data_IF_192061444778
#
_entry.id   IF_192061444778
#
_cell.length_a   1.000
_cell.length_b   1.000
_cell.length_c   1.000
_cell.angle_alpha   90.00
_cell.angle_beta   90.00
_cell.angle_gamma   90.00
#
_symmetry.space_group_name_H-M   'P 1'
#
loop_
_entity.id
_entity.type
_entity.pdbx_description
1 polymer ?
#
# COMPACT_ATOMS: atom_id res chain seq x y z
N UNK A 1 -5.14 -17.03 5.90
CA UNK A 1 -5.57 -15.53 6.68
C UNK A 1 -7.19 -15.76 5.79
N UNK A 2 -8.50 -15.88 6.21
CA UNK A 2 -9.72 -16.58 5.83
C UNK A 2 -9.85 -14.92 4.75
N UNK A 3 -10.35 -15.28 3.78
CA UNK A 3 -10.62 -14.15 2.43
C UNK A 3 -11.97 -13.09 3.30
N UNK A 4 -11.39 -12.29 3.41
CA UNK A 4 -12.62 -10.89 3.66
C UNK A 4 -14.11 -11.00 2.60
N UNK A 5 -15.28 -11.20 3.31
CA UNK A 5 -16.32 -11.43 2.38
C UNK A 5 -16.12 -10.18 1.35
N UNK A 6 -16.46 -10.64 -0.16
CA UNK A 6 -16.65 -9.69 -1.08
C UNK A 6 -17.34 -8.12 -0.89
N UNK A 7 -18.27 -8.14 -0.08
CA UNK A 7 -19.28 -7.35 0.74
C UNK A 7 -18.51 -6.28 1.13
N UNK A 8 -18.01 -6.48 1.85
CA UNK A 8 -16.85 -5.40 2.81
C UNK A 8 -15.83 -4.37 2.10
N UNK A 9 -16.06 -5.25 0.70
CA UNK A 9 -15.08 -3.83 -0.40
C UNK A 9 -16.61 -2.73 -0.41
N UNK A 10 -16.52 -1.79 -0.41
CA UNK A 10 -17.44 -0.58 -0.71
C UNK A 10 -16.45 0.16 -2.10
N UNK A 11 -17.37 0.98 -3.15
CA UNK A 11 -16.16 2.09 -3.31
C UNK A 11 -15.67 3.65 -2.70
N UNK A 12 -14.76 4.08 -3.46
CA UNK A 12 -14.64 5.13 -2.52
C UNK A 12 -15.26 6.39 -2.62
N UNK A 13 -15.87 6.82 -1.37
CA UNK A 13 -16.15 7.99 -1.18
C UNK A 13 -15.81 9.15 0.01
N UNK A 14 -15.25 10.18 -1.23
CA UNK A 14 -14.56 11.64 -0.19
C UNK A 14 -15.60 11.41 1.26
N UNK A 15 -16.45 11.68 1.02
CA UNK A 15 -17.75 12.28 2.33
C UNK A 15 -17.67 10.92 3.49
N UNK A 16 -17.31 9.71 2.76
CA UNK A 16 -17.50 8.73 4.23
C UNK A 16 -15.90 8.89 4.07
N UNK A 17 -14.72 9.04 3.91
CA UNK A 17 -13.43 9.33 4.10
C UNK A 17 -13.65 10.51 4.92
N UNK A 18 -14.30 11.34 5.01
CA UNK A 18 -13.96 12.63 6.08
C UNK A 18 -14.12 12.17 7.05
N UNK A 19 -15.45 11.10 7.12
CA UNK A 19 -15.96 11.00 8.42
C UNK A 19 -14.87 9.99 9.46
N UNK A 20 -14.10 8.79 8.68
CA UNK A 20 -13.56 8.35 9.11
C UNK A 20 -12.84 8.95 9.68
N UNK A 21 -11.68 9.84 9.24
CA UNK A 21 -10.90 10.52 9.12
C UNK A 21 -10.90 11.71 10.79
N UNK A 22 -12.17 12.17 10.39
CA UNK A 22 -12.76 12.34 11.98
C UNK A 22 -12.95 11.61 12.92
N UNK A 23 -13.14 10.17 12.55
CA UNK A 23 -13.58 9.14 13.97
C UNK A 23 -11.93 9.01 14.02
N UNK A 24 -11.18 8.81 13.25
CA UNK A 24 -10.09 7.97 13.70
C UNK A 24 -8.66 9.13 14.48
N UNK A 25 -8.89 10.41 14.88
CA UNK A 25 -8.37 11.56 14.96
C UNK A 25 -7.10 11.85 14.35
N UNK A 26 -7.47 11.93 12.69
CA UNK A 26 -6.36 11.94 11.94
C UNK A 26 -5.23 10.53 12.02
N UNK A 27 -5.41 9.42 12.25
CA UNK A 27 -4.30 8.69 12.31
C UNK A 27 -4.25 7.91 10.80
N UNK A 28 -3.53 7.24 10.37
CA UNK A 28 -2.90 6.65 9.48
C UNK A 28 -4.08 5.74 8.45
N UNK A 29 -4.52 6.39 7.06
CA UNK A 29 -5.48 5.38 6.49
C UNK A 29 -4.66 4.62 5.74
N UNK A 30 -5.00 3.50 5.34
CA UNK A 30 -4.77 2.16 4.99
C UNK A 30 -5.57 1.95 3.64
N UNK A 31 -5.49 2.54 2.44
CA UNK A 31 -6.68 2.56 1.53
C UNK A 31 -6.15 1.58 0.43
N UNK A 32 -6.80 0.72 0.10
CA UNK A 32 -6.45 0.31 -1.27
C UNK A 32 -7.15 1.17 -2.56
N UNK A 33 -6.18 1.84 -2.55
CA UNK A 33 -5.64 2.37 -3.71
C UNK A 33 -5.13 2.15 -5.12
N UNK A 34 -5.92 1.15 -5.78
CA UNK A 34 -5.82 0.68 -6.86
C UNK A 34 -6.10 1.83 -8.05
N UNK A 35 -4.74 2.26 -8.31
CA UNK A 35 -5.33 3.58 -9.50
C UNK A 35 -6.06 3.02 -11.16
N UNK A 36 -6.29 1.71 -10.66
CA UNK A 36 -7.41 1.44 -12.00
C UNK A 36 -9.54 1.52 -10.89
N UNK A 37 -9.35 1.96 -9.75
CA UNK A 37 -10.74 2.25 -9.42
C UNK A 37 -10.57 3.78 -9.62
N UNK A 38 -12.07 4.39 -10.02
CA UNK A 38 -12.23 5.73 -9.85
C UNK A 38 -12.05 6.23 -8.86
N UNK A 39 -11.78 7.55 -8.66
CA UNK A 39 -11.64 8.32 -7.48
C UNK A 39 -10.43 7.95 -6.50
N UNK A 40 -9.39 6.50 -7.01
CA UNK A 40 -8.38 6.65 -5.99
C UNK A 40 -7.19 7.87 -5.79
N UNK A 41 -7.31 8.35 -6.81
CA UNK A 41 -6.22 9.62 -7.00
C UNK A 41 -6.67 10.80 -5.94
N UNK A 42 -8.11 10.66 -6.69
CA UNK A 42 -8.55 11.70 -5.77
C UNK A 42 -8.31 11.83 -4.34
N UNK A 43 -9.38 10.36 -3.76
CA UNK A 43 -8.54 10.09 -2.13
C UNK A 43 -6.99 10.64 -1.49
N UNK A 44 -6.22 9.87 -2.39
CA UNK A 44 -4.49 10.01 -2.01
C UNK A 44 -4.71 11.20 -1.61
N UNK A 45 -5.32 12.28 -2.75
CA UNK A 45 -4.52 13.82 -3.10
C UNK A 45 -5.78 14.36 -1.64
N UNK A 46 -6.98 13.87 -1.37
CA UNK A 46 -7.32 14.52 -0.34
C UNK A 46 -7.27 13.89 1.02
N UNK A 47 -6.56 13.03 1.65
CA UNK A 47 -5.93 12.58 2.68
C UNK A 47 -4.77 12.96 2.44
N UNK A 48 -3.63 13.53 1.78
CA UNK A 48 -2.43 13.99 1.85
C UNK A 48 -2.76 15.41 2.28
N UNK A 49 -3.85 16.50 1.74
CA UNK A 49 -3.83 17.61 1.99
C UNK A 49 -4.30 18.13 3.51
N UNK A 50 -5.04 16.89 4.00
CA UNK A 50 -5.02 16.21 5.17
C UNK A 50 -4.21 15.88 6.41
N UNK A 51 -2.98 15.53 5.81
CA UNK A 51 -1.62 15.24 6.44
C UNK A 51 -1.86 14.30 7.08
N UNK A 52 -2.85 12.91 6.75
CA UNK A 52 -2.95 11.60 6.22
C UNK A 52 -1.50 11.00 5.63
N UNK A 53 -1.52 9.90 6.43
CA UNK A 53 -0.49 9.25 5.44
C UNK A 53 -0.74 8.09 4.67
N UNK A 54 -0.59 7.90 3.40
CA UNK A 54 -1.65 6.70 2.62
C UNK A 54 -0.48 5.59 2.17
N UNK A 55 -0.74 4.45 2.43
CA UNK A 55 -0.12 3.38 1.82
C UNK A 55 -0.87 2.75 1.16
N UNK A 56 0.09 2.22 0.20
CA UNK A 56 -0.95 1.08 -1.05
C UNK A 56 -1.05 -0.48 -0.59
N UNK A 57 -2.20 -0.85 -0.80
CA UNK A 57 -1.95 -2.65 -0.26
C UNK A 57 -3.50 -2.92 -1.08
N UNK A 58 -3.11 -4.30 -0.85
CA UNK A 58 -4.57 -5.08 -1.53
C UNK A 58 -4.86 -4.93 -2.70
N UNK A 59 -4.01 -4.28 -4.15
CA UNK A 59 -4.63 -4.09 -5.32
C UNK A 59 -3.78 -4.56 -6.60
N UNK A 60 -4.53 -4.96 -7.79
CA UNK A 60 -4.01 -5.12 -8.60
C UNK A 60 -3.00 -4.23 -9.59
N UNK A 61 -2.93 -3.65 -8.98
CA UNK A 61 -2.12 -2.19 -9.91
C UNK A 61 -0.91 -2.39 -11.01
N UNK A 62 -0.97 -1.82 -11.58
CA UNK A 62 0.83 -1.86 -12.57
C UNK A 62 1.51 -1.15 -12.14
N UNK A 63 2.84 -1.10 -12.50
CA UNK A 63 3.96 -0.28 -12.53
C UNK A 63 3.52 1.19 -12.10
N UNK A 64 3.27 1.56 -13.99
CA UNK A 64 2.59 3.01 -13.80
C UNK A 64 1.50 3.50 -13.26
N UNK A 65 0.43 2.42 -12.64
CA UNK A 65 -0.45 3.09 -11.76
C UNK A 65 -0.05 3.26 -10.75
N UNK A 66 0.85 2.36 -10.18
CA UNK A 66 1.42 2.39 -8.34
C UNK A 66 2.36 3.59 -8.68
N UNK A 67 2.91 4.23 -9.78
CA UNK A 67 4.12 5.29 -9.39
C UNK A 67 3.12 6.61 -9.73
N UNK A 68 1.57 6.40 -10.24
CA UNK A 68 0.71 7.64 -10.08
C UNK A 68 0.57 7.88 -8.78
N UNK A 69 0.16 7.31 -8.21
CA UNK A 69 -0.32 7.18 -7.17
C UNK A 69 0.70 7.56 -5.94
N UNK A 70 1.80 7.13 -6.23
CA UNK A 70 2.68 8.07 -5.61
C UNK A 70 3.39 9.38 -5.91
N UNK A 71 3.09 9.50 -7.01
CA UNK A 71 3.12 11.23 -7.85
C UNK A 71 1.86 12.22 -6.62
N UNK A 72 0.23 11.36 -6.84
CA UNK A 72 -0.75 11.57 -6.26
C UNK A 72 -0.27 12.28 -4.62
N UNK A 73 0.84 11.45 -4.10
CA UNK A 73 1.30 11.75 -2.13
C UNK A 73 1.49 10.47 -1.70
N UNK A 74 0.96 9.30 -2.71
CA UNK A 74 1.09 7.85 -1.50
C UNK A 74 2.12 7.70 -1.02
N UNK A 75 2.22 7.07 0.50
CA UNK A 75 3.43 7.50 0.94
C UNK A 75 4.35 6.21 0.96
N UNK A 76 4.04 4.47 0.52
CA UNK A 76 4.37 3.51 0.28
C UNK A 76 3.48 2.37 0.18
N UNK A 77 3.85 1.08 0.19
CA UNK A 77 3.40 -0.28 0.30
C UNK A 77 3.27 -0.86 1.50
N UNK A 78 1.81 -0.99 2.03
CA UNK A 78 1.57 -2.06 3.31
C UNK A 78 1.99 -3.38 2.83
N UNK A 79 2.12 -4.17 3.78
CA UNK A 79 2.90 -5.32 3.70
C UNK A 79 3.48 -6.06 2.62
N UNK A 80 4.29 -4.81 1.89
CA UNK A 80 5.08 -5.45 0.74
C UNK A 80 4.85 -7.03 0.36
N UNK A 81 4.79 -7.00 -1.06
CA UNK A 81 4.73 -8.43 -1.55
C UNK A 81 3.16 -9.28 -1.40
N UNK A 82 2.17 -8.79 -0.30
CA UNK A 82 1.41 -10.01 0.06
C UNK A 82 0.17 -8.88 -0.70
N UNK A 83 -0.41 -9.64 -0.99
CA UNK A 83 -1.98 -9.10 -1.91
C UNK A 83 -2.18 -7.96 -3.09
N UNK A 84 -0.40 -8.10 -3.50
CA UNK A 84 -0.08 -6.80 -4.75
C UNK A 84 0.31 -7.48 -5.77
N UNK A 85 0.22 -6.86 -7.32
CA UNK A 85 1.18 -7.58 -8.19
C UNK A 85 2.46 -7.81 -7.82
N UNK A 86 3.15 -9.01 -7.76
CA UNK A 86 3.97 -8.73 -8.14
C UNK A 86 5.58 -8.41 -8.64
N UNK A 87 6.75 -8.77 -8.60
CA UNK A 87 7.85 -8.34 -9.52
C UNK A 87 7.96 -9.25 -10.59
N UNK A 88 7.62 -8.74 -12.03
CA UNK A 88 8.27 -9.36 -12.70
C UNK A 88 9.26 -8.73 -13.98
N UNK A 89 9.90 -9.26 -15.01
CA UNK A 89 10.94 -8.25 -15.89
C UNK A 89 10.65 -7.63 -16.18
N UNK A 90 9.19 -7.69 -17.14
CA UNK A 90 8.65 -6.89 -17.74
C UNK A 90 7.28 -6.06 -17.25
N UNK A 91 6.97 -6.53 -16.57
CA UNK A 91 5.91 -5.96 -15.61
C UNK A 91 6.30 -5.82 -14.24
N UNK A 92 7.02 -4.76 -13.79
CA UNK A 92 7.45 -4.81 -12.36
C UNK A 92 6.40 -4.74 -11.34
N UNK A 93 5.12 -4.51 -11.51
CA UNK A 93 4.00 -4.46 -10.74
C UNK A 93 4.25 -3.44 -9.84
N UNK A 94 3.52 -3.56 -8.55
CA UNK A 94 3.16 -2.49 -7.81
C UNK A 94 4.92 -3.21 -6.36
N UNK A 95 5.05 -4.12 -6.53
CA UNK A 95 6.70 -4.68 -5.81
C UNK A 95 7.50 -3.59 -6.35
N UNK A 96 7.70 -4.10 -7.91
CA UNK A 96 8.64 -3.63 -8.56
C UNK A 96 8.36 -1.42 -8.27
N UNK A 97 7.28 -1.04 -8.61
CA UNK A 97 7.79 0.39 -7.99
C UNK A 97 7.59 0.93 -6.53
N UNK A 98 7.44 -0.09 -5.77
CA UNK A 98 7.94 0.21 -4.97
C UNK A 98 9.19 0.03 -4.17
N UNK A 99 10.13 -0.86 -4.45
CA UNK A 99 11.39 -1.08 -4.43
C UNK A 99 12.13 0.01 -5.37
N UNK A 100 11.95 0.67 -6.60
CA UNK A 100 12.62 1.20 -6.96
C UNK A 100 12.10 2.71 -7.20
N UNK A 101 11.24 3.15 -6.66
CA UNK A 101 10.93 4.64 -6.46
C UNK A 101 11.68 5.09 -5.05
N UNK A 102 12.47 6.22 -4.96
CA UNK A 102 12.98 6.50 -3.73
C UNK A 102 11.91 7.01 -2.65
N UNK A 103 11.05 7.43 -3.01
CA UNK A 103 10.04 8.33 -1.81
C UNK A 103 8.93 7.47 -1.09
N UNK A 104 9.11 6.06 -1.72
CA UNK A 104 8.07 5.21 -0.89
C UNK A 104 8.67 4.00 -0.14
N UNK A 105 7.61 4.10 0.96
CA UNK A 105 8.19 3.52 2.38
C UNK A 105 7.32 2.01 2.26
N UNK A 106 8.43 1.16 2.79
CA UNK A 106 8.03 -0.23 2.40
C UNK A 106 7.68 -1.24 3.92
N UNK A 107 6.70 -1.39 3.75
CA UNK A 107 6.28 -2.52 5.38
C UNK A 107 7.00 -4.07 4.82
N UNK A 108 7.60 -4.69 5.79
CA UNK A 108 7.31 -6.30 5.72
C UNK A 108 7.53 -6.69 6.62
N UNK A 109 6.20 -7.94 6.88
CA UNK A 109 6.10 -9.03 7.21
C UNK A 109 7.35 -10.25 7.44
N UNK A 110 8.16 -9.98 8.67
CA UNK A 110 9.74 -10.93 8.58
C UNK A 110 10.08 -11.78 8.90
N UNK A 111 8.42 -12.76 9.09
CA UNK A 111 7.98 -13.84 9.69
C UNK A 111 9.31 -14.99 8.66
N UNK A 112 9.41 -15.08 7.98
CA UNK A 112 10.20 -16.18 7.21
C UNK A 112 9.27 -16.91 6.46
N UNK A 113 7.37 -16.81 6.47
CA UNK A 113 6.03 -17.61 5.71
C UNK A 113 5.04 -16.38 5.17
N UNK A 114 5.44 -15.23 4.91
CA UNK A 114 5.02 -14.45 4.47
C UNK A 114 5.28 -13.93 3.08
N UNK A 115 6.77 -14.09 3.27
CA UNK A 115 8.14 -13.44 2.56
C UNK A 115 9.06 -14.49 2.44
N UNK A 116 9.43 -14.90 1.43
CA UNK A 116 10.68 -16.15 1.02
C UNK A 116 12.18 -15.20 1.65
N UNK A 117 13.07 -15.64 2.75
CA UNK A 117 14.20 -14.43 3.23
C UNK A 117 15.11 -14.26 1.95
N UNK A 118 14.86 -14.69 0.73
CA UNK A 118 15.79 -13.92 -0.15
C UNK A 118 14.87 -12.34 -0.81
N UNK A 119 13.58 -12.40 -0.64
CA UNK A 119 12.76 -11.62 -1.28
C UNK A 119 12.87 -10.35 -0.13
N UNK A 120 13.01 -10.90 1.24
CA UNK A 120 13.47 -9.93 2.75
C UNK A 120 14.49 -9.32 1.95
N UNK A 121 15.57 -10.15 1.89
CA UNK A 121 16.77 -9.56 1.61
C UNK A 121 17.21 -8.64 0.33
N UNK A 122 15.64 -8.98 -0.56
CA UNK A 122 15.71 -8.10 -1.99
C UNK A 122 15.71 -6.66 -1.46
N UNK A 123 13.65 -6.63 -0.62
CA UNK A 123 13.20 -5.35 -0.46
C UNK A 123 14.66 -4.87 0.48
N UNK A 124 15.42 -4.79 1.85
CA UNK A 124 16.42 -4.55 2.43
C UNK A 124 17.70 -4.02 1.72
N UNK A 125 18.11 -4.46 0.56
CA UNK A 125 19.05 -3.77 -0.69
C UNK A 125 18.32 -2.40 -1.16
N UNK A 126 17.24 -2.39 -1.42
CA UNK A 126 16.60 -1.95 -2.42
C UNK A 126 15.81 -0.33 -0.98
N UNK A 127 15.36 -0.82 -0.26
CA UNK A 127 14.38 0.13 0.42
C UNK A 127 15.74 1.00 1.64
N UNK A 128 16.19 0.01 2.12
CA UNK A 128 17.95 0.59 3.11
C UNK A 128 16.80 1.10 4.13
N UNK A 129 16.56 2.40 3.94
CA UNK A 129 16.00 3.22 5.62
C UNK A 129 14.73 3.31 5.14
N UNK A 130 14.05 3.00 4.63
CA UNK A 130 12.89 3.22 3.84
C UNK A 130 12.06 1.63 4.21
N UNK A 131 12.43 0.91 4.80
CA UNK A 131 12.04 -0.57 5.33
C UNK A 131 11.48 -0.06 7.22
N UNK A 132 10.43 -1.07 6.98
CA UNK A 132 9.00 -0.31 8.21
C UNK A 132 9.27 -1.86 8.30
N UNK A 133 9.30 -2.57 9.51
CA UNK A 133 9.22 -4.08 9.85
C UNK A 133 8.05 -4.46 10.76
N UNK A 134 7.19 -4.94 9.95
CA UNK A 134 5.36 -5.00 10.90
C UNK A 134 5.83 -6.89 11.38
N UNK A 135 4.12 -7.18 11.93
CA UNK A 135 3.94 -8.16 11.92
C UNK A 135 3.01 -8.74 11.57
N UNK A 136 1.64 -7.81 11.37
CA UNK A 136 0.39 -8.02 10.69
C UNK A 136 -0.15 -9.07 11.58
N UNK A 137 0.26 -8.77 12.99
CA UNK A 137 -0.98 -9.65 13.63
C UNK A 137 -2.20 -9.47 13.45
N UNK A 138 -2.44 -10.24 13.87
CA UNK A 138 -4.29 -9.92 14.52
C UNK A 138 -4.56 -10.88 15.64
N UNK A 139 -5.06 -9.65 17.04
CA UNK A 139 -5.73 -10.32 18.03
C UNK A 139 -6.73 -11.04 17.72
N UNK A 140 -6.78 -12.63 18.08
CA UNK A 140 -7.88 -13.33 17.75
C UNK A 140 -9.08 -13.40 19.18
#
# INVERSE_FOLDING_TARGET
KAPIPGRCFVELNLAELDELIAISQNNSACGRAGTGKPGALQAIEHLRQRGVRVMLGHSAATWEQTRTAFDAGADGLVHCYNGMTGLHHREPGMVGAGLTDPRAWLELIADGHHVHPAAMKLCCCCAKDRLVLITDAMQA
#
